data_IF_903107179789
#
_entry.id   IF_903107179789
#
_cell.length_a   1.000
_cell.length_b   1.000
_cell.length_c   1.000
_cell.angle_alpha   90.00
_cell.angle_beta   90.00
_cell.angle_gamma   90.00
#
_symmetry.space_group_name_H-M   'P 1'
#
loop_
_entity.id
_entity.type
_entity.pdbx_description
1 polymer ?
#
# COMPACT_ATOMS: atom_id res chain seq x y z
N UNK A 1 0.02 -12.85 3.94
CA UNK A 1 0.36 -11.78 4.82
C UNK A 1 0.29 -10.88 3.24
N UNK A 2 -0.74 -10.06 3.91
CA UNK A 2 -1.22 -9.40 2.31
C UNK A 2 -0.30 -7.99 1.86
N UNK A 3 0.42 -8.06 0.76
CA UNK A 3 1.22 -6.91 0.60
C UNK A 3 0.81 -5.81 -0.01
N UNK A 4 0.94 -4.54 0.33
CA UNK A 4 0.83 -3.29 0.49
C UNK A 4 1.44 -2.46 -0.34
N UNK A 5 1.27 -1.70 -1.79
CA UNK A 5 1.96 -1.36 -2.49
C UNK A 5 1.69 0.50 -1.79
N UNK A 6 2.85 1.29 -1.67
CA UNK A 6 2.95 2.93 -1.54
C UNK A 6 3.56 3.12 -2.45
N UNK A 7 2.99 4.71 -2.34
CA UNK A 7 4.08 5.67 -2.85
C UNK A 7 4.24 6.80 -2.35
N UNK A 8 5.19 7.58 -2.24
CA UNK A 8 5.74 8.89 -1.30
C UNK A 8 5.48 9.87 -2.31
N UNK A 9 4.63 10.60 -1.43
CA UNK A 9 4.01 12.04 -2.90
C UNK A 9 4.92 12.46 -2.80
N UNK A 10 6.19 12.90 -1.50
CA UNK A 10 7.28 13.75 -1.27
C UNK A 10 8.58 13.49 -2.06
N UNK A 11 8.82 12.10 -2.63
CA UNK A 11 9.78 11.89 -2.89
C UNK A 11 9.39 10.92 -3.98
N UNK A 12 8.41 10.56 -5.25
CA UNK A 12 7.78 9.74 -6.03
C UNK A 12 8.23 8.40 -5.94
N UNK A 13 8.42 8.38 -5.00
CA UNK A 13 9.42 6.56 -5.01
C UNK A 13 7.70 5.79 -4.24
N UNK A 14 7.86 4.51 -5.29
CA UNK A 14 7.52 3.89 -5.03
C UNK A 14 7.68 2.05 -4.25
N UNK A 15 7.00 1.57 -3.26
CA UNK A 15 7.87 0.60 -2.41
C UNK A 15 6.95 -0.38 -1.56
N UNK A 16 6.66 -1.28 -2.00
CA UNK A 16 6.03 -2.70 -1.53
C UNK A 16 6.53 -2.91 -0.37
N UNK A 17 5.44 -2.77 0.96
CA UNK A 17 5.23 -3.26 2.15
C UNK A 17 4.35 -4.59 2.64
N UNK A 18 5.27 -5.91 3.26
CA UNK A 18 4.09 -6.62 3.58
C UNK A 18 3.71 -6.16 5.05
N UNK A 19 2.42 -5.68 5.05
CA UNK A 19 1.38 -5.04 6.41
C UNK A 19 0.00 -6.00 6.89
N UNK A 20 0.07 -6.40 8.16
CA UNK A 20 -0.66 -6.74 8.36
C UNK A 20 -2.63 -5.78 8.14
N UNK A 21 -3.63 -6.47 8.37
CA UNK A 21 -4.54 -5.05 8.30
C UNK A 21 -4.47 -4.11 9.42
N UNK A 22 -3.92 -4.61 10.54
CA UNK A 22 -3.42 -4.14 12.13
C UNK A 22 -2.68 -3.24 12.09
N UNK A 23 -2.01 -3.28 11.46
CA UNK A 23 -0.62 -2.33 11.41
C UNK A 23 -0.89 -1.21 10.46
N UNK A 24 -1.58 -1.71 9.08
CA UNK A 24 -2.25 -0.78 8.32
C UNK A 24 -3.00 0.03 8.86
N UNK A 25 -4.08 -0.40 10.17
CA UNK A 25 -4.89 1.01 10.64
C UNK A 25 -4.04 1.87 11.60
N UNK A 26 -2.73 1.18 12.22
CA UNK A 26 -2.11 2.20 13.16
C UNK A 26 -1.32 3.18 12.10
N UNK A 27 -1.55 3.15 11.16
CA UNK A 27 -0.87 4.27 9.97
C UNK A 27 0.73 4.51 10.35
N UNK A 28 1.32 2.69 10.47
CA UNK A 28 2.57 3.41 11.42
C UNK A 28 4.24 3.34 10.47
N UNK A 29 3.59 3.52 9.20
CA UNK A 29 4.72 3.30 8.24
C UNK A 29 5.02 4.70 7.69
N UNK A 30 6.29 4.88 7.31
CA UNK A 30 7.16 6.00 6.83
C UNK A 30 7.87 5.64 5.66
N UNK A 31 7.92 6.40 4.40
CA UNK A 31 8.87 6.51 3.77
C UNK A 31 10.64 5.91 3.69
N UNK A 32 11.26 4.74 3.32
CA UNK A 32 12.75 4.61 4.05
C UNK A 32 13.00 5.62 3.01
N UNK A 33 13.10 6.55 1.83
CA UNK A 33 14.27 7.30 1.83
C UNK A 33 14.27 8.61 2.04
N UNK A 34 12.98 9.02 2.87
CA UNK A 34 12.92 10.39 3.04
C UNK A 34 12.42 10.70 4.45
N UNK A 35 11.65 9.76 5.16
CA UNK A 35 11.26 9.71 6.23
C UNK A 35 9.91 10.00 6.66
N UNK A 36 8.55 10.60 5.82
CA UNK A 36 7.78 11.25 5.74
C UNK A 36 6.55 10.31 5.98
N UNK A 37 5.54 10.84 6.74
CA UNK A 37 4.67 10.18 6.53
C UNK A 37 3.44 10.24 5.08
N UNK A 38 3.89 10.82 4.38
CA UNK A 38 2.94 11.00 3.36
C UNK A 38 3.14 10.25 2.41
N UNK A 39 2.46 9.24 2.41
CA UNK A 39 2.35 7.85 1.96
C UNK A 39 0.97 7.91 0.71
N UNK A 40 0.90 7.43 -0.37
CA UNK A 40 -0.33 7.37 -0.80
C UNK A 40 -0.43 5.75 -1.06
N UNK A 41 -1.45 4.76 -0.59
CA UNK A 41 -1.79 3.57 -0.81
C UNK A 41 -1.94 3.42 -2.62
N UNK A 42 -1.18 2.64 -2.95
CA UNK A 42 -1.45 1.95 -4.03
C UNK A 42 -2.28 0.74 -4.09
N UNK A 43 -3.19 0.90 -3.76
CA UNK A 43 -4.06 -0.11 -3.94
C UNK A 43 -3.98 -0.47 -5.73
N UNK A 44 -3.39 -1.24 -5.73
CA UNK A 44 -3.07 -2.73 -6.88
C UNK A 44 -4.62 -2.69 -7.05
N UNK A 45 -5.54 -2.43 -8.21
CA UNK A 45 -7.02 -2.56 -7.70
C UNK A 45 -6.84 -4.17 -8.02
N UNK A 46 -7.35 -4.81 -6.84
CA UNK A 46 -7.91 -5.99 -6.92
C UNK A 46 -9.09 -6.71 -7.77
N UNK A 47 -8.89 -6.36 -9.15
CA UNK A 47 -9.62 -7.04 -10.22
C UNK A 47 -10.50 -7.80 -9.91
N UNK A 48 -11.35 -8.06 -9.04
CA UNK A 48 -12.32 -9.19 -8.73
C UNK A 48 -13.69 -9.27 -9.92
N UNK A 49 -12.61 -10.00 -11.32
CA UNK A 49 -13.22 -10.75 -11.96
C UNK A 49 -14.15 -11.61 -11.18
N UNK A 50 -15.15 -11.15 -10.59
CA UNK A 50 -16.09 -12.28 -10.57
C UNK A 50 -16.48 -12.88 -11.89
N UNK A 51 -16.02 -13.80 -12.46
CA UNK A 51 -16.45 -14.82 -12.89
C UNK A 51 -18.08 -14.93 -12.98
N UNK A 52 -18.54 -14.40 -13.46
CA UNK A 52 -20.19 -14.50 -13.96
C UNK A 52 -20.06 -15.80 -14.30
N UNK A 53 -19.82 -17.18 -12.92
CA UNK A 53 -20.81 -18.13 -13.56
C UNK A 53 -22.05 -18.21 -13.72
N UNK A 54 -22.27 -18.45 -15.32
CA UNK A 54 -23.62 -18.67 -15.86
C UNK A 54 -24.84 -19.16 -14.77
#
# INVERSE_FOLDING_TARGET
MPVYEFKCLDCGKTFTLPLAVKDFEKNNYECPSCKKKNLEEQFSSVNVVTSKKS
#
